data_IF_067418605336
#
_entry.id   IF_067418605336
#
_cell.length_a   1.000
_cell.length_b   1.000
_cell.length_c   1.000
_cell.angle_alpha   90.00
_cell.angle_beta   90.00
_cell.angle_gamma   90.00
#
_symmetry.space_group_name_H-M   'P 1'
#
loop_
_entity.id
_entity.type
_entity.pdbx_description
1 polymer ?
#
# COMPACT_ATOMS: atom_id res chain seq x y z
N UNK A 1 -0.89 -22.92 21.88
CA UNK A 1 0.24 -21.93 22.16
C UNK A 1 -0.14 -20.97 23.68
N UNK A 2 0.43 -20.97 24.57
CA UNK A 2 -0.07 -20.10 25.84
C UNK A 2 0.20 -18.86 25.66
N UNK A 3 -1.23 -18.42 25.41
CA UNK A 3 -1.72 -17.20 25.14
C UNK A 3 -0.86 -16.26 26.27
N UNK A 4 -0.44 -16.66 27.64
CA UNK A 4 0.57 -16.05 28.64
C UNK A 4 1.83 -15.78 28.37
N UNK A 5 2.39 -16.28 27.16
CA UNK A 5 3.58 -16.06 26.64
C UNK A 5 3.95 -14.83 25.35
N UNK A 6 2.87 -14.21 24.92
CA UNK A 6 2.79 -13.60 23.76
C UNK A 6 3.26 -12.38 24.34
N UNK A 7 2.52 -11.85 24.85
CA UNK A 7 2.86 -10.23 25.30
C UNK A 7 4.59 -10.07 25.48
N UNK A 8 5.38 -11.06 26.13
CA UNK A 8 6.65 -10.91 26.81
C UNK A 8 7.49 -11.46 25.37
N UNK A 9 6.91 -11.91 24.56
CA UNK A 9 7.78 -12.37 23.26
C UNK A 9 7.54 -10.94 22.24
N UNK A 10 7.03 -10.07 22.40
CA UNK A 10 6.93 -9.11 21.90
C UNK A 10 7.76 -7.58 21.82
N UNK A 11 8.53 -8.05 23.63
CA UNK A 11 9.51 -7.11 23.84
C UNK A 11 10.61 -7.84 23.51
N UNK A 12 10.76 -8.81 22.99
CA UNK A 12 12.22 -9.15 21.94
C UNK A 12 12.55 -8.41 20.78
N UNK A 13 13.71 -8.28 20.42
CA UNK A 13 14.33 -7.76 19.21
C UNK A 13 13.06 -8.81 18.00
N UNK A 14 13.73 -10.16 18.36
CA UNK A 14 12.63 -10.79 17.16
C UNK A 14 11.18 -10.68 17.13
N UNK A 15 10.79 -10.81 18.36
CA UNK A 15 9.07 -10.14 18.32
C UNK A 15 8.84 -9.00 17.86
N UNK A 16 9.73 -7.75 18.31
CA UNK A 16 9.76 -6.35 17.73
C UNK A 16 9.38 -6.39 16.38
N UNK A 17 10.56 -6.99 15.81
CA UNK A 17 10.84 -6.91 14.30
C UNK A 17 9.77 -7.66 13.35
N UNK A 18 9.25 -8.44 13.76
CA UNK A 18 7.66 -9.35 13.60
C UNK A 18 6.78 -8.10 13.25
N UNK A 19 6.72 -7.79 14.56
CA UNK A 19 5.14 -6.64 14.59
C UNK A 19 5.62 -5.40 13.65
N UNK A 20 6.48 -5.10 13.15
CA UNK A 20 6.61 -3.73 12.25
C UNK A 20 6.85 -4.25 10.91
N UNK A 21 7.06 -5.78 10.63
CA UNK A 21 6.73 -6.46 9.56
C UNK A 21 5.51 -5.75 9.18
N UNK A 22 4.50 -6.68 10.14
CA UNK A 22 3.11 -6.76 10.11
C UNK A 22 2.70 -5.79 9.84
N UNK A 23 3.09 -4.59 10.43
CA UNK A 23 2.20 -3.06 10.28
C UNK A 23 3.09 -2.59 9.42
N UNK A 24 3.90 -2.72 8.71
CA UNK A 24 4.48 -2.00 7.27
C UNK A 24 3.32 -2.84 6.24
N UNK A 25 3.01 -4.26 6.28
CA UNK A 25 2.01 -4.44 4.98
C UNK A 25 0.50 -3.89 5.55
N UNK A 26 0.53 -3.89 6.76
CA UNK A 26 -0.90 -3.46 6.73
C UNK A 26 -0.66 -1.74 5.99
N UNK A 27 0.25 -1.09 6.14
CA UNK A 27 0.21 0.58 5.83
C UNK A 27 0.33 1.06 4.25
N UNK A 28 1.11 -0.74 3.53
CA UNK A 28 1.19 -0.90 2.68
C UNK A 28 -0.64 -1.25 1.95
N UNK A 29 -1.46 -1.92 2.18
CA UNK A 29 -2.78 -1.98 1.93
C UNK A 29 -3.80 -0.62 2.00
N UNK A 30 -3.30 0.03 3.10
CA UNK A 30 -3.85 0.90 3.18
C UNK A 30 -3.89 2.06 2.16
N UNK A 31 -2.23 1.95 1.71
CA UNK A 31 -1.69 3.19 0.79
C UNK A 31 -2.22 2.43 -0.54
N UNK A 32 -1.94 1.46 -1.04
CA UNK A 32 -2.81 0.51 -2.37
C UNK A 32 -3.81 0.97 -2.49
N UNK A 33 -5.07 1.07 -1.41
CA UNK A 33 -6.08 1.46 -1.54
C UNK A 33 -6.33 3.43 -2.12
N UNK A 34 -5.70 3.84 -1.35
CA UNK A 34 -5.49 5.22 -1.69
C UNK A 34 -5.16 5.23 -3.09
N UNK A 35 -4.14 4.73 -3.61
CA UNK A 35 -3.45 4.80 -4.90
C UNK A 35 -4.25 4.26 -5.91
N UNK A 36 -5.75 3.78 -5.59
CA UNK A 36 -6.55 3.29 -6.39
C UNK A 36 -8.01 4.47 -6.14
N UNK A 37 -8.16 5.17 -5.31
CA UNK A 37 -8.53 6.15 -5.23
C UNK A 37 -8.13 7.24 -6.07
N UNK A 38 -7.14 8.05 -6.02
CA UNK A 38 -6.22 8.63 -6.92
C UNK A 38 -6.48 8.44 -8.45
N UNK A 39 -6.49 7.12 -8.98
CA UNK A 39 -6.40 7.30 -10.46
C UNK A 39 -8.30 7.25 -11.11
N UNK A 40 -8.67 6.86 -10.26
CA UNK A 40 -10.38 7.78 -9.86
C UNK A 40 -10.59 9.69 -10.17
N UNK A 41 -9.67 9.78 -8.79
CA UNK A 41 -9.70 11.41 -8.86
C UNK A 41 -8.99 11.88 -10.37
N UNK A 42 -7.77 11.37 -10.93
CA UNK A 42 -7.05 11.97 -12.34
C UNK A 42 -8.10 11.39 -13.32
N UNK A 43 -9.25 10.41 -13.35
CA UNK A 43 -10.17 10.46 -14.16
C UNK A 43 -10.90 11.45 -14.16
N UNK A 44 -11.61 12.00 -12.78
CA UNK A 44 -12.87 13.03 -12.81
C UNK A 44 -11.96 14.01 -13.42
N UNK A 45 -10.65 14.25 -12.98
CA UNK A 45 -10.16 15.98 -13.20
C UNK A 45 -9.87 15.81 -14.72
N UNK A 46 -9.87 14.47 -15.49
CA UNK A 46 -9.46 14.48 -16.97
C UNK A 46 -11.12 14.97 -17.46
N UNK A 47 -12.04 14.20 -17.00
CA UNK A 47 -13.68 14.58 -17.21
C UNK A 47 -13.91 16.40 -17.54
N UNK A 48 -13.12 16.63 -16.02
CA UNK A 48 -13.54 18.29 -16.12
C UNK A 48 -12.44 19.48 -16.31
N UNK A 49 -11.69 18.44 -17.15
CA UNK A 49 -10.52 19.66 -18.03
C UNK A 49 -10.08 19.25 -19.24
N UNK A 50 -10.31 19.47 -20.04
CA UNK A 50 -9.62 19.45 -21.72
C UNK A 50 -8.08 19.88 -21.41
N UNK A 51 -7.13 18.80 -21.13
CA UNK A 51 -5.95 19.12 -21.23
C UNK A 51 -5.28 18.02 -22.14
N UNK A 52 -4.17 18.40 -23.50
CA UNK A 52 -3.53 17.38 -24.03
C UNK A 52 -2.56 16.68 -23.54
N UNK A 53 -2.75 16.95 -22.19
CA UNK A 53 -1.78 15.75 -20.92
C UNK A 53 -2.78 14.84 -19.95
N UNK A 54 -4.34 14.72 -20.45
CA UNK A 54 -4.90 14.05 -20.13
C UNK A 54 -4.34 12.47 -19.97
N UNK A 55 -3.74 12.09 -21.16
CA UNK A 55 -3.34 10.49 -21.12
C UNK A 55 -2.77 10.26 -20.30
N UNK A 56 -1.42 11.20 -20.31
CA UNK A 56 -0.16 11.41 -19.68
C UNK A 56 -0.70 11.21 -18.04
N UNK A 57 -1.16 11.94 -18.05
CA UNK A 57 -2.15 11.87 -16.42
C UNK A 57 -2.51 10.17 -15.79
N UNK A 58 -3.40 10.03 -16.74
CA UNK A 58 -3.96 8.75 -16.65
C UNK A 58 -2.74 7.46 -16.25
N UNK A 59 -2.34 7.66 -17.59
CA UNK A 59 -0.75 6.52 -17.34
C UNK A 59 -0.30 6.24 -16.16
N UNK A 60 0.31 7.90 -15.63
CA UNK A 60 1.20 7.74 -14.69
C UNK A 60 0.33 7.27 -13.09
N UNK A 61 -0.54 8.01 -13.04
CA UNK A 61 -1.95 7.35 -12.21
C UNK A 61 -2.17 5.65 -12.01
N UNK A 62 -2.28 5.09 -13.03
CA UNK A 62 -1.98 3.79 -13.39
C UNK A 62 -1.00 2.42 -13.18
N UNK A 63 0.19 3.31 -13.57
CA UNK A 63 1.34 2.98 -13.08
C UNK A 63 2.04 2.57 -11.47
N UNK A 64 1.35 4.01 -11.41
CA UNK A 64 1.42 4.02 -9.36
C UNK A 64 0.89 3.04 -9.18
N UNK A 65 -0.90 2.91 -9.37
CA UNK A 65 -1.51 2.38 -8.70
C UNK A 65 -0.69 1.03 -8.49
N UNK A 66 -0.17 0.25 -9.78
CA UNK A 66 0.32 -1.12 -10.16
C UNK A 66 1.55 -1.10 -9.25
N UNK A 67 2.29 -0.57 -9.45
CA UNK A 67 3.35 -0.12 -8.60
C UNK A 67 2.91 -0.30 -7.20
N UNK A 68 2.47 0.11 -6.65
CA UNK A 68 1.53 0.03 -5.28
C UNK A 68 1.26 -0.99 -4.53
N UNK A 69 0.02 -2.16 -5.58
CA UNK A 69 -0.27 -3.01 -5.37
C UNK A 69 0.67 -4.45 -5.86
N UNK A 70 1.98 -4.13 -6.30
CA UNK A 70 2.43 -5.12 -6.68
C UNK A 70 3.25 -5.12 -5.12
N UNK A 71 4.33 -3.89 -4.59
CA UNK A 71 4.82 -3.89 -3.97
C UNK A 71 4.23 -4.09 -2.47
N UNK A 72 2.78 -3.97 -2.36
CA UNK A 72 2.02 -4.98 -0.95
C UNK A 72 2.25 -6.40 -1.30
N UNK A 73 1.86 -6.51 -2.77
CA UNK A 73 2.02 -8.53 -2.75
C UNK A 73 3.20 -8.68 -2.61
N UNK A 74 4.27 -8.24 -2.75
CA UNK A 74 5.69 -8.86 -2.89
C UNK A 74 5.73 -8.66 -1.21
N UNK A 75 5.67 -7.35 -0.41
CA UNK A 75 5.84 -6.84 0.83
C UNK A 75 5.24 -8.58 1.92
N UNK A 76 3.99 -8.65 1.43
CA UNK A 76 3.11 -9.63 2.23
C UNK A 76 3.75 -10.94 1.97
N UNK A 77 4.74 -11.62 1.06
CA UNK A 77 5.04 -12.48 0.75
C UNK A 77 6.47 -13.03 1.42
N UNK A 78 7.26 -11.36 1.43
CA UNK A 78 8.63 -11.76 1.89
C UNK A 78 8.65 -11.22 3.69
N UNK A 79 8.13 -10.16 3.98
CA UNK A 79 7.87 -9.93 5.35
C UNK A 79 7.15 -10.85 6.11
#
# INVERSE_FOLDING_TARGET
MDINNVLPQLFTLGGFVKLIEVLIVIIQIIYTVFAFLITRQVKLMNHSFHTDTSVVFGTIAWIHFLFAAGFTILSFLIL
#
